data_IF_054059749334
#
_entry.id   IF_054059749334
#
_cell.length_a   1.000
_cell.length_b   1.000
_cell.length_c   1.000
_cell.angle_alpha   90.00
_cell.angle_beta   90.00
_cell.angle_gamma   90.00
#
_symmetry.space_group_name_H-M   'P 1'
#
loop_
_entity.id
_entity.type
_entity.pdbx_description
1 polymer ?
#
# COMPACT_ATOMS: atom_id res chain seq x y z
N UNK A 1 7.51 4.71 -21.37
CA UNK A 1 7.94 3.07 -20.44
C UNK A 1 8.64 3.62 -19.24
N UNK A 2 9.90 3.97 -19.42
CA UNK A 2 11.26 4.18 -18.44
C UNK A 2 10.44 5.46 -17.16
N UNK A 3 9.74 5.97 -17.53
CA UNK A 3 9.53 6.84 -16.25
C UNK A 3 8.09 5.90 -15.45
N UNK A 4 7.18 4.94 -15.91
CA UNK A 4 6.03 4.03 -15.87
C UNK A 4 7.10 3.54 -14.99
N UNK A 5 8.22 2.60 -15.93
CA UNK A 5 8.70 1.15 -14.84
C UNK A 5 9.67 1.78 -13.65
N UNK A 6 10.30 3.14 -13.85
CA UNK A 6 10.77 3.70 -12.67
C UNK A 6 9.78 3.97 -11.00
N UNK A 7 8.89 4.39 -11.63
CA UNK A 7 7.88 4.68 -10.69
C UNK A 7 7.01 3.49 -9.94
N UNK A 8 6.91 2.65 -10.89
CA UNK A 8 6.35 1.07 -10.11
C UNK A 8 7.69 0.56 -9.58
N UNK A 9 8.90 0.62 -9.57
CA UNK A 9 10.59 0.41 -8.95
C UNK A 9 10.59 0.99 -7.86
N UNK A 10 9.89 2.14 -7.78
CA UNK A 10 10.17 3.28 -6.49
C UNK A 10 9.10 2.71 -5.35
N UNK A 11 7.95 2.67 -6.22
CA UNK A 11 6.70 2.10 -5.61
C UNK A 11 6.80 0.61 -4.78
N UNK A 12 7.23 -0.60 -5.57
CA UNK A 12 8.02 -1.98 -4.75
C UNK A 12 8.90 -1.34 -4.16
N UNK A 13 9.99 -1.26 -4.20
CA UNK A 13 11.03 -0.87 -3.39
C UNK A 13 10.98 -0.11 -2.31
N UNK A 14 9.97 1.15 -1.83
CA UNK A 14 9.47 1.26 -1.26
C UNK A 14 8.68 0.77 -0.25
N UNK A 15 7.46 -0.06 -0.60
CA UNK A 15 7.43 -0.86 0.19
C UNK A 15 7.66 -1.70 1.48
N UNK A 16 8.55 -2.33 1.38
CA UNK A 16 8.76 -2.80 2.20
C UNK A 16 9.72 -2.02 3.72
N UNK A 17 9.99 -0.75 3.38
CA UNK A 17 10.85 0.44 4.20
C UNK A 17 9.24 0.73 4.90
N UNK A 18 8.52 1.07 4.14
CA UNK A 18 7.00 2.11 4.39
C UNK A 18 6.49 0.85 5.28
N UNK A 19 6.22 -0.66 5.19
CA UNK A 19 5.53 -1.37 5.90
C UNK A 19 6.58 -1.23 7.15
N UNK A 20 7.60 -1.64 7.49
CA UNK A 20 8.43 -1.67 8.41
C UNK A 20 8.32 -0.38 9.20
N UNK A 21 8.15 0.80 9.15
CA UNK A 21 8.17 2.29 9.41
C UNK A 21 6.40 2.02 10.27
N UNK A 22 5.42 1.64 9.47
CA UNK A 22 4.14 1.42 10.23
C UNK A 22 4.03 0.26 11.21
N UNK A 23 4.99 -0.77 10.92
CA UNK A 23 4.99 -1.71 11.73
C UNK A 23 5.57 -1.20 13.27
N UNK A 24 6.69 -0.40 13.39
CA UNK A 24 7.47 0.25 14.54
C UNK A 24 6.54 1.45 15.44
N UNK A 25 5.80 2.29 13.97
CA UNK A 25 5.03 3.51 14.86
C UNK A 25 4.19 2.65 15.20
N UNK A 26 3.01 1.44 14.92
CA UNK A 26 1.74 0.78 15.41
C UNK A 26 2.01 0.40 17.02
N UNK A 27 3.12 -0.18 17.37
CA UNK A 27 3.90 -0.88 18.35
C UNK A 27 4.12 0.02 18.85
N UNK A 28 4.23 1.34 18.90
CA UNK A 28 4.50 2.32 19.91
C UNK A 28 3.62 3.04 20.45
N UNK A 29 2.12 2.96 19.23
CA UNK A 29 1.16 3.46 19.57
C UNK A 29 0.35 2.59 20.85
N UNK A 30 0.72 1.57 20.60
CA UNK A 30 -0.21 0.29 21.29
C UNK A 30 0.79 0.66 22.71
N UNK A 31 1.59 0.75 22.46
CA UNK A 31 2.87 0.34 24.42
C UNK A 31 2.08 1.62 24.94
N UNK A 32 2.32 3.34 24.20
CA UNK A 32 1.19 3.89 24.94
C UNK A 32 -0.03 4.31 24.82
N UNK A 33 -0.86 3.46 24.10
CA UNK A 33 -2.21 3.14 24.35
C UNK A 33 -2.43 2.87 25.50
N UNK A 34 -1.97 1.51 26.08
CA UNK A 34 -1.90 0.75 27.15
C UNK A 34 -1.99 1.20 27.91
N UNK A 35 -0.48 2.30 28.42
CA UNK A 35 -0.42 3.47 29.26
C UNK A 35 -1.63 4.13 29.29
N UNK A 36 -1.90 4.86 28.28
CA UNK A 36 -3.33 5.45 28.52
C UNK A 36 -4.58 5.12 29.53
N UNK A 37 -4.88 3.35 29.11
CA UNK A 37 -5.77 3.11 28.77
C UNK A 37 -5.60 2.59 30.61
N UNK A 38 -4.44 2.35 31.33
CA UNK A 38 -4.58 1.95 32.54
C UNK A 38 -4.93 2.86 33.37
N UNK A 39 -4.08 4.15 32.52
CA UNK A 39 -4.30 5.73 33.68
C UNK A 39 -5.81 5.79 33.98
N UNK A 40 -6.48 6.10 32.68
CA UNK A 40 -8.42 6.34 32.56
C UNK A 40 -8.98 5.13 33.00
N UNK A 41 -8.89 4.04 32.63
CA UNK A 41 -9.50 3.08 32.56
C UNK A 41 -9.33 1.65 33.84
N UNK A 42 -8.34 2.16 34.67
CA UNK A 42 -7.69 0.95 35.38
C UNK A 42 -7.23 -0.18 34.62
N UNK A 43 -6.47 -1.02 35.50
CA UNK A 43 -6.03 -2.52 34.99
C UNK A 43 -6.71 -3.02 33.91
N UNK A 44 -7.91 -2.89 34.21
CA UNK A 44 -8.84 -4.49 32.95
C UNK A 44 -8.80 -3.45 31.83
N UNK A 45 -8.72 -2.19 31.68
CA UNK A 45 -8.73 -1.50 30.19
C UNK A 45 -7.19 -1.36 29.55
N UNK A 46 -5.88 -1.65 30.70
CA UNK A 46 -4.66 -1.95 29.65
C UNK A 46 -4.91 -3.05 29.58
N UNK A 47 -5.27 -4.07 30.08
CA UNK A 47 -4.88 -5.68 29.82
C UNK A 47 -5.69 -5.84 28.71
N UNK A 48 -6.93 -5.21 28.66
CA UNK A 48 -8.14 -5.27 27.48
C UNK A 48 -6.98 -4.73 25.97
N UNK A 49 -6.40 -3.87 26.03
CA UNK A 49 -5.33 -3.03 25.00
C UNK A 49 -4.33 -4.15 24.95
N UNK A 50 -3.66 -4.75 25.76
CA UNK A 50 -2.93 -6.05 25.93
C UNK A 50 -2.73 -7.35 25.11
N UNK A 51 -4.25 -7.34 25.10
CA UNK A 51 -4.86 -8.88 24.88
C UNK A 51 -5.16 -8.45 23.08
N UNK A 52 -5.12 -7.74 22.92
CA UNK A 52 -5.89 -7.03 21.12
C UNK A 52 -4.56 -6.82 20.46
N UNK A 53 -3.60 -6.49 21.36
CA UNK A 53 -1.89 -6.97 20.58
C UNK A 53 -1.50 -8.36 20.94
N UNK A 54 -1.81 -9.20 21.61
CA UNK A 54 -1.08 -10.46 22.18
C UNK A 54 -1.59 -11.09 20.78
N UNK A 55 -3.29 -11.15 20.14
CA UNK A 55 -3.52 -11.56 19.47
C UNK A 55 -2.98 -11.52 18.01
N UNK A 56 -1.84 -10.40 18.04
CA UNK A 56 -1.54 -10.42 16.44
C UNK A 56 -2.43 -9.79 15.64
N UNK A 57 -3.47 -9.51 15.68
CA UNK A 57 -4.58 -8.91 14.62
C UNK A 57 -3.67 -8.03 13.77
N UNK A 58 -3.24 -7.01 14.68
CA UNK A 58 -2.86 -5.60 13.77
C UNK A 58 -1.52 -6.21 12.82
N UNK A 59 -0.73 -6.93 13.40
CA UNK A 59 0.68 -7.49 12.72
C UNK A 59 -0.10 -8.42 11.50
N UNK A 60 -0.81 -9.37 11.68
CA UNK A 60 -1.67 -10.09 11.26
C UNK A 60 -2.50 -8.96 9.65
N UNK A 61 -2.96 -8.32 10.04
CA UNK A 61 -3.36 -7.27 8.94
C UNK A 61 -1.90 -6.53 8.30
N UNK A 62 -1.31 -5.89 8.75
CA UNK A 62 0.14 -5.81 7.99
C UNK A 62 0.92 -6.80 7.48
N UNK A 63 0.90 -8.12 7.83
CA UNK A 63 1.29 -9.20 6.73
C UNK A 63 0.26 -9.24 5.52
N UNK A 64 -1.30 -9.51 5.58
CA UNK A 64 -1.97 -9.24 4.59
C UNK A 64 -1.69 -8.16 3.66
N UNK A 65 -1.73 -6.95 4.04
CA UNK A 65 -1.69 -5.57 3.28
C UNK A 65 0.34 -6.25 2.12
N UNK A 66 1.25 -6.51 3.22
CA UNK A 66 2.46 -7.06 2.65
C UNK A 66 2.62 -7.94 1.49
N UNK A 67 1.63 -9.41 1.89
CA UNK A 67 1.38 -10.26 0.60
C UNK A 67 0.73 -9.69 -0.45
N UNK A 68 0.05 -8.56 -0.32
CA UNK A 68 -0.76 -8.32 -1.14
C UNK A 68 0.18 -7.08 -2.31
N UNK A 69 0.29 -6.03 -1.19
CA UNK A 69 0.93 -5.13 -2.02
C UNK A 69 2.16 -4.90 -3.31
N UNK A 70 3.24 -5.88 -3.12
CA UNK A 70 4.17 -6.26 -4.01
C UNK A 70 3.07 -7.21 -5.34
N UNK A 71 2.45 -7.86 -5.37
CA UNK A 71 1.57 -8.26 -6.23
C UNK A 71 0.63 -7.20 -7.05
N UNK A 72 -0.35 -6.51 -6.24
CA UNK A 72 -0.34 -5.95 -6.86
C UNK A 72 0.34 -4.05 -7.69
N UNK A 73 1.23 -4.11 -7.21
CA UNK A 73 2.04 -2.89 -8.07
C UNK A 73 2.39 -3.90 -9.08
N UNK A 74 2.90 -4.98 -9.23
CA UNK A 74 3.39 -5.57 -10.49
C UNK A 74 2.10 -5.72 -11.45
N UNK A 75 1.03 -6.40 -10.71
CA UNK A 75 -0.26 -5.92 -11.90
C UNK A 75 -0.50 -4.91 -12.50
N UNK A 76 -0.06 -3.74 -11.54
CA UNK A 76 -0.96 -2.00 -11.89
C UNK A 76 0.52 -1.72 -12.80
N UNK A 77 1.69 -2.28 -12.60
CA UNK A 77 2.82 -1.79 -13.35
C UNK A 77 2.82 -2.23 -15.19
N UNK A 78 2.13 -3.99 -14.72
CA UNK A 78 2.34 -4.80 -16.40
C UNK A 78 0.67 -4.18 -16.78
N UNK A 79 -0.35 -3.50 -16.15
CA UNK A 79 -1.53 -2.87 -16.76
C UNK A 79 -1.06 -1.51 -17.33
N UNK A 80 -0.13 -0.50 -16.95
CA UNK A 80 0.36 0.35 -17.37
C UNK A 80 1.41 0.42 -18.31
N UNK A 81 1.80 -0.61 -18.69
CA UNK A 81 3.23 -0.87 -19.84
C UNK A 81 1.78 -1.05 -20.99
N UNK A 82 0.89 -2.01 -20.75
CA UNK A 82 -0.11 -2.61 -21.71
C UNK A 82 -0.69 -1.39 -22.25
N UNK A 83 -1.28 -0.34 -21.69
CA UNK A 83 -1.65 1.16 -22.21
C UNK A 83 -0.35 2.02 -22.28
N UNK A 84 0.57 1.81 -22.07
CA UNK A 84 1.57 2.87 -22.62
C UNK A 84 1.59 2.51 -24.21
N UNK A 85 1.64 1.33 -24.05
CA UNK A 85 2.35 0.67 -25.42
C UNK A 85 1.18 0.57 -26.46
N UNK A 86 -0.19 0.99 -26.52
CA UNK A 86 -1.42 0.92 -27.02
C UNK A 86 -1.58 2.59 -27.49
N UNK A 87 -0.76 3.21 -26.62
CA UNK A 87 -0.65 4.69 -26.65
C UNK A 87 -0.40 4.99 -28.68
N UNK A 88 0.50 4.81 -28.98
CA UNK A 88 1.24 4.68 -30.45
C UNK A 88 -0.87 4.38 -31.16
N UNK A 89 -0.80 3.19 -31.48
CA UNK A 89 -1.79 2.47 -32.12
C UNK A 89 -3.41 3.67 -31.53
N UNK A 90 -3.28 4.14 -30.71
CA UNK A 90 -4.82 4.88 -30.35
C UNK A 90 -4.54 6.34 -30.80
N UNK A 91 -3.18 7.03 -30.60
CA UNK A 91 -2.94 7.94 -31.48
C UNK A 91 -3.46 8.08 -32.60
N UNK A 92 -2.51 7.32 -33.55
CA UNK A 92 -3.20 6.89 -34.55
C UNK A 92 -4.53 6.98 -35.22
N UNK A 93 -5.37 5.76 -34.37
CA UNK A 93 -7.01 5.92 -34.79
C UNK A 93 -7.38 6.96 -34.58
N UNK A 94 -7.45 7.76 -33.77
CA UNK A 94 -7.97 9.69 -33.63
C UNK A 94 -7.45 10.74 -34.37
N UNK A 95 -5.87 10.44 -34.67
CA UNK A 95 -5.46 11.16 -36.14
C UNK A 95 -6.40 10.67 -37.33
N UNK A 96 -7.01 9.44 -37.85
CA UNK A 96 -7.27 9.44 -38.58
C UNK A 96 -8.59 9.36 -38.62
N UNK A 97 -9.43 9.48 -37.58
CA UNK A 97 -11.25 9.61 -36.96
C UNK A 97 -11.27 11.08 -37.37
N UNK A 98 -9.44 12.05 -36.92
CA UNK A 98 -9.98 13.56 -36.65
C UNK A 98 -9.73 13.73 -38.57
N UNK A 99 -8.99 13.56 -39.22
CA UNK A 99 -8.49 13.84 -40.30
C UNK A 99 -9.52 13.47 -41.57
N UNK A 100 -10.55 12.23 -41.34
CA UNK A 100 -11.64 12.05 -41.97
C UNK A 100 -12.98 12.73 -42.04
N UNK A 101 -12.85 14.29 -40.64
CA UNK A 101 -13.95 14.76 -40.19
C UNK A 101 -13.72 16.04 -40.91
N UNK A 102 -12.43 16.69 -41.28
CA UNK A 102 -12.10 17.82 -42.41
C UNK A 102 -12.30 17.41 -43.80
#
# INVERSE_FOLDING_TARGET
>A
MAVWTLLAWLAYASTDPILAWLTATVSGVVENGQGVAEVLGGRPAGEAVRALDASGLVGQLLELVRIVAKPAIIALWGLGIAVLAALPVLASVVRRVVGRLR
#
